data_IF_128493717087
#
_entry.id   IF_128493717087
#
_cell.length_a   1.000
_cell.length_b   1.000
_cell.length_c   1.000
_cell.angle_alpha   90.00
_cell.angle_beta   90.00
_cell.angle_gamma   90.00
#
_symmetry.space_group_name_H-M   'P 1'
#
loop_
_entity.id
_entity.type
_entity.pdbx_description
1 polymer ?
#
# COMPACT_ATOMS: atom_id res chain seq x y z
N UNK A 1 12.61 8.01 2.80
CA UNK A 1 11.96 6.73 2.19
C UNK A 1 11.59 7.20 1.25
N UNK A 2 11.77 6.79 -0.42
CA UNK A 2 11.47 7.06 -1.55
C UNK A 2 10.25 6.55 -2.73
N UNK A 3 9.52 7.31 -2.55
CA UNK A 3 7.69 6.16 -3.21
C UNK A 3 7.60 6.91 -4.62
N UNK A 4 7.10 6.40 -5.27
CA UNK A 4 6.57 6.45 -7.01
C UNK A 4 5.04 5.88 -6.92
N UNK A 5 4.21 6.97 -6.73
CA UNK A 5 2.75 6.05 -7.08
C UNK A 5 2.16 6.90 -8.20
N UNK A 6 1.73 5.67 -8.84
CA UNK A 6 0.80 5.69 -10.36
C UNK A 6 -0.51 5.29 -10.30
N UNK A 7 -1.48 6.19 -11.05
CA UNK A 7 -2.55 5.90 -10.67
C UNK A 7 -3.70 6.00 -12.18
N UNK A 8 -3.83 5.33 -12.85
CA UNK A 8 -4.24 4.51 -13.65
C UNK A 8 -5.94 4.18 -13.79
N UNK A 9 -6.67 4.02 -14.39
CA UNK A 9 -8.20 3.21 -14.36
C UNK A 9 -8.27 2.07 -13.41
N UNK A 10 -8.13 3.36 -12.34
CA UNK A 10 -8.40 2.48 -10.90
C UNK A 10 -7.52 1.47 -10.56
N UNK A 11 -6.46 1.33 -10.83
CA UNK A 11 -5.40 0.83 -10.77
C UNK A 11 -4.70 1.61 -10.06
N UNK A 12 -3.84 1.25 -8.29
CA UNK A 12 -2.77 1.91 -7.90
C UNK A 12 -1.74 1.02 -8.11
N UNK A 13 -0.24 1.19 -8.14
CA UNK A 13 0.60 1.05 -8.17
C UNK A 13 1.62 1.59 -7.51
N UNK A 14 2.78 1.08 -6.33
CA UNK A 14 3.55 1.50 -5.44
C UNK A 14 4.86 1.13 -6.07
N UNK A 15 5.81 1.84 -6.30
CA UNK A 15 7.33 1.29 -6.44
C UNK A 15 8.22 2.20 -5.56
N UNK A 16 8.56 1.18 -4.36
CA UNK A 16 9.40 1.37 -3.73
C UNK A 16 9.83 0.23 -2.67
N UNK A 17 10.95 0.65 -1.31
CA UNK A 17 11.35 -0.19 -0.87
C UNK A 17 10.36 -0.36 0.56
N UNK A 18 8.79 -0.35 0.37
CA UNK A 18 7.72 -0.32 1.31
C UNK A 18 7.74 -1.56 2.21
N UNK A 19 8.67 -2.94 1.67
CA UNK A 19 8.94 -4.36 2.55
C UNK A 19 10.15 -3.73 3.80
N UNK A 20 11.00 -3.30 3.60
CA UNK A 20 11.83 -2.78 4.28
C UNK A 20 11.23 -1.95 5.58
N UNK A 21 10.03 -1.26 5.25
CA UNK A 21 9.39 -0.60 6.71
C UNK A 21 8.18 -1.65 7.38
N UNK A 22 7.96 -1.93 6.51
CA UNK A 22 6.96 -3.36 7.07
C UNK A 22 7.21 -4.86 7.87
N UNK A 23 8.45 -4.54 8.31
CA UNK A 23 9.04 -5.65 8.78
C UNK A 23 10.13 -6.63 7.77
N UNK A 24 10.23 -6.30 6.72
CA UNK A 24 11.65 -7.12 6.02
C UNK A 24 12.65 -7.37 6.42
N UNK A 25 12.83 -8.56 6.24
CA UNK A 25 14.80 -9.23 6.85
C UNK A 25 15.89 -8.60 6.73
N UNK A 26 15.72 -7.36 6.00
CA UNK A 26 17.13 -6.54 6.06
C UNK A 26 17.08 -5.56 7.38
N UNK A 27 17.60 -6.57 8.25
CA UNK A 27 18.13 -6.49 9.45
C UNK A 27 19.40 -5.01 9.08
N UNK A 28 19.48 -4.61 8.01
CA UNK A 28 21.22 -3.46 8.09
C UNK A 28 19.82 -2.18 7.55
N UNK A 29 18.59 -2.50 6.97
CA UNK A 29 18.30 -1.21 6.39
C UNK A 29 16.98 -0.76 7.98
N UNK A 30 16.41 -1.81 8.57
CA UNK A 30 15.38 -1.57 9.66
C UNK A 30 16.25 -0.58 10.69
N UNK A 31 17.30 -0.53 11.20
CA UNK A 31 18.32 -0.10 11.68
C UNK A 31 18.15 1.61 11.74
N UNK A 32 18.29 2.00 10.57
CA UNK A 32 18.43 3.14 9.86
C UNK A 32 16.72 3.69 9.44
N UNK A 33 16.01 3.26 9.49
CA UNK A 33 14.05 3.94 8.94
C UNK A 33 14.34 4.79 10.49
N UNK A 34 13.68 6.43 9.98
CA UNK A 34 13.00 6.91 10.93
C UNK A 34 11.50 6.18 11.23
N UNK A 35 11.57 6.69 12.52
CA UNK A 35 10.20 6.25 12.92
C UNK A 35 8.92 6.84 12.03
N UNK A 36 9.16 8.02 11.23
CA UNK A 36 8.20 8.87 10.61
C UNK A 36 7.89 7.52 9.40
N UNK A 37 9.07 7.26 8.73
CA UNK A 37 8.94 6.28 7.60
C UNK A 37 7.99 5.30 7.75
N UNK A 38 8.36 4.08 8.73
CA UNK A 38 7.85 3.25 9.47
C UNK A 38 6.34 3.65 9.41
N UNK A 39 5.95 5.13 10.16
CA UNK A 39 4.43 5.09 10.23
C UNK A 39 4.07 5.31 9.12
N UNK A 40 4.44 6.01 8.15
CA UNK A 40 4.12 6.52 6.72
C UNK A 40 3.79 5.21 6.00
N UNK A 41 4.71 4.30 5.44
CA UNK A 41 4.48 2.78 5.89
C UNK A 41 3.37 2.23 5.91
N UNK A 42 2.85 1.87 7.04
CA UNK A 42 2.02 1.23 7.81
C UNK A 42 0.59 2.21 7.74
N UNK A 43 0.65 3.44 7.37
CA UNK A 43 -1.05 4.18 7.17
C UNK A 43 -0.57 3.96 5.78
N UNK A 44 -0.05 3.82 4.60
CA UNK A 44 -0.34 3.45 3.09
C UNK A 44 -0.81 2.44 3.16
N UNK A 45 -0.04 0.93 3.75
CA UNK A 45 -0.38 -0.32 3.52
C UNK A 45 -2.16 -0.30 4.07
N UNK A 46 -2.46 0.04 5.29
CA UNK A 46 -3.75 0.21 5.34
C UNK A 46 -5.08 1.47 4.42
N UNK A 47 -4.16 2.06 3.71
CA UNK A 47 -5.06 3.03 2.78
C UNK A 47 -5.00 2.17 1.53
N UNK A 48 -4.61 1.56 1.34
CA UNK A 48 -4.07 0.15 0.33
C UNK A 48 -5.30 -0.08 0.30
N UNK A 49 -5.42 -1.33 1.01
CA UNK A 49 -6.53 -2.26 1.40
C UNK A 49 -7.72 -1.69 1.77
N UNK A 50 -7.52 -0.41 2.20
CA UNK A 50 -9.08 0.07 3.00
C UNK A 50 -9.23 0.55 0.78
N UNK A 51 -8.90 1.19 0.25
CA UNK A 51 -9.30 1.57 -1.56
C UNK A 51 -9.72 -0.03 -1.98
N UNK A 52 -9.05 -1.09 -2.22
CA UNK A 52 -9.07 -2.06 -2.68
C UNK A 52 -10.73 -2.95 -1.92
N UNK A 53 -10.96 -2.89 -0.83
CA UNK A 53 -12.33 -3.62 -0.21
C UNK A 53 -13.13 -2.03 -0.96
N UNK A 54 -13.01 -0.97 -0.81
CA UNK A 54 -14.45 0.12 -1.34
C UNK A 54 -13.84 -0.04 -2.85
N UNK A 55 -13.04 -0.55 -3.53
CA UNK A 55 -13.49 -0.78 -5.00
C UNK A 55 -14.09 -2.14 -5.17
N UNK A 56 -13.85 -3.04 -4.24
CA UNK A 56 -14.49 -4.19 -4.55
C UNK A 56 -15.91 -4.17 -4.13
N UNK A 57 -16.26 -3.59 -3.27
CA UNK A 57 -17.76 -3.06 -2.51
C UNK A 57 -18.35 -2.17 -3.60
N UNK A 58 -17.86 -1.54 -4.29
CA UNK A 58 -18.46 -0.39 -5.22
C UNK A 58 -18.62 -1.21 -6.98
N UNK A 59 -17.69 -1.75 -7.23
CA UNK A 59 -17.59 -2.73 -8.08
C UNK A 59 -18.75 -3.85 -8.13
N UNK A 60 -18.91 -4.33 -6.86
CA UNK A 60 -20.01 -5.00 -7.02
C UNK A 60 -21.44 -4.83 -7.17
N UNK A 61 -21.34 -4.05 -8.42
CA UNK A 61 -22.86 -3.56 -8.74
C UNK A 61 -23.11 -4.09 -10.64
N UNK A 62 -21.87 -4.74 -10.54
CA UNK A 62 -21.54 -6.28 -11.81
C UNK A 62 -21.69 -7.58 -11.35
N UNK A 63 -21.98 -7.98 -10.36
CA UNK A 63 -22.25 -9.04 -10.18
C UNK A 63 -23.58 -9.58 -9.06
N UNK A 64 -24.51 -9.17 -9.89
CA UNK A 64 -25.79 -9.45 -8.74
C UNK A 64 -27.25 -9.41 -9.38
N UNK A 65 -26.87 -9.97 -10.82
CA UNK A 65 -27.70 -10.38 -11.73
C UNK A 65 -27.01 -11.37 -12.83
N UNK A 66 -27.87 -12.42 -12.21
CA UNK A 66 -28.17 -13.94 -12.50
C UNK A 66 -27.45 -15.06 -11.99
#
# INVERSE_FOLDING_TARGET
>A
MILNIYYSSGIIVVHGNLSNAWGGKYERYEANLSRNDIRTAHELGINMLYFAYRRRNMMKLLYSGI
#
